data_IF_963697932084
#
_entry.id   IF_963697932084
#
_cell.length_a   1.000
_cell.length_b   1.000
_cell.length_c   1.000
_cell.angle_alpha   90.00
_cell.angle_beta   90.00
_cell.angle_gamma   90.00
#
_symmetry.space_group_name_H-M   'P 1'
#
loop_
_entity.id
_entity.type
_entity.pdbx_description
1 polymer ?
#
# COMPACT_ATOMS: atom_id res chain seq x y z
N UNK A 1 14.74 -7.64 21.23
CA UNK A 1 15.46 -8.45 21.09
C UNK A 1 14.71 -9.99 20.56
N UNK A 2 14.67 -10.81 19.51
CA UNK A 2 14.15 -11.72 19.08
C UNK A 2 14.70 -12.76 20.54
N UNK A 3 13.65 -13.83 20.04
CA UNK A 3 13.80 -15.06 21.24
C UNK A 3 15.14 -15.75 20.77
N UNK A 4 15.16 -15.80 19.45
CA UNK A 4 15.97 -17.17 18.95
C UNK A 4 16.42 -16.51 17.80
N UNK A 5 17.81 -16.74 17.35
CA UNK A 5 18.32 -16.54 15.80
C UNK A 5 18.94 -14.73 16.00
N UNK A 6 18.89 -14.32 14.56
CA UNK A 6 19.53 -12.99 14.47
C UNK A 6 19.04 -12.14 13.55
N UNK A 7 19.05 -10.37 13.99
CA UNK A 7 18.96 -9.80 12.84
C UNK A 7 19.77 -9.22 12.40
N UNK A 8 20.10 -9.07 10.82
CA UNK A 8 21.23 -8.20 9.88
C UNK A 8 20.70 -7.68 9.30
N UNK A 9 21.57 -6.38 9.06
CA UNK A 9 21.45 -5.34 8.27
C UNK A 9 22.92 -5.19 7.20
N UNK A 10 22.74 -5.15 5.81
CA UNK A 10 24.10 -5.01 5.01
C UNK A 10 24.52 -6.45 5.24
N UNK A 11 23.94 -7.59 5.65
CA UNK A 11 25.18 -8.39 5.71
C UNK A 11 25.46 -8.75 7.01
N UNK A 12 25.62 -7.57 8.12
CA UNK A 12 26.25 -7.48 9.46
C UNK A 12 25.29 -7.26 10.15
N UNK A 13 25.53 -8.31 11.66
CA UNK A 13 24.34 -8.26 12.60
C UNK A 13 24.18 -7.43 12.93
N UNK A 14 22.44 -7.08 13.33
CA UNK A 14 22.53 -5.33 13.91
C UNK A 14 23.14 -5.25 15.25
N UNK A 15 24.05 -4.03 15.27
CA UNK A 15 24.76 -3.28 16.45
C UNK A 15 24.36 -1.97 16.73
N UNK A 16 24.26 -1.21 17.25
CA UNK A 16 24.14 0.09 18.60
C UNK A 16 24.18 1.13 17.32
N UNK A 17 25.39 1.12 16.47
CA UNK A 17 25.79 2.28 15.16
C UNK A 17 24.50 2.12 14.15
N UNK A 18 24.11 0.90 14.07
CA UNK A 18 23.45 0.84 12.59
C UNK A 18 21.80 1.63 13.39
N UNK A 19 21.32 2.30 14.26
CA UNK A 19 20.62 3.67 14.24
C UNK A 19 20.52 4.31 13.86
N UNK A 20 21.53 4.36 13.19
CA UNK A 20 22.01 5.85 12.16
C UNK A 20 21.33 5.61 10.75
N UNK A 21 21.32 4.09 10.28
CA UNK A 21 20.38 4.09 9.40
C UNK A 21 19.26 3.84 9.03
N UNK A 22 18.62 3.42 9.94
CA UNK A 22 17.39 3.11 10.08
C UNK A 22 16.78 3.83 10.69
N UNK A 23 15.54 4.69 9.77
CA UNK A 23 14.21 5.12 10.36
C UNK A 23 12.95 4.66 10.82
N UNK A 24 12.56 4.82 12.14
CA UNK A 24 11.39 4.04 12.75
C UNK A 24 9.84 4.71 12.68
N UNK A 25 9.09 4.78 12.45
CA UNK A 25 7.74 5.19 12.88
C UNK A 25 7.01 4.36 13.34
N UNK A 26 6.49 4.95 14.62
CA UNK A 26 5.53 3.72 15.32
C UNK A 26 4.37 4.36 15.24
N UNK A 27 3.15 3.40 14.92
CA UNK A 27 1.80 3.99 14.65
C UNK A 27 1.87 4.97 16.58
N UNK A 28 2.10 5.05 17.16
CA UNK A 28 2.09 5.67 18.79
C UNK A 28 3.08 6.69 18.66
N UNK A 29 2.76 7.89 18.60
CA UNK A 29 3.36 9.27 18.84
C UNK A 29 4.50 8.98 19.88
N UNK A 30 5.77 8.75 19.09
CA UNK A 30 7.10 9.13 20.39
C UNK A 30 7.74 10.46 20.36
N UNK A 31 6.62 11.36 20.30
CA UNK A 31 7.17 12.71 19.85
C UNK A 31 6.18 13.41 21.52
N UNK A 32 7.32 14.37 21.73
CA UNK A 32 7.27 14.85 23.31
C UNK A 32 5.90 16.16 23.44
N UNK A 33 5.02 16.04 24.17
CA UNK A 33 3.84 16.86 24.27
C UNK A 33 4.24 18.35 24.17
N UNK A 34 5.30 18.60 25.10
CA UNK A 34 5.89 19.91 25.97
C UNK A 34 6.87 20.83 24.71
N UNK A 35 7.13 19.85 23.91
CA UNK A 35 8.52 20.62 23.21
C UNK A 35 8.12 21.57 22.34
N UNK A 36 8.78 22.43 21.64
CA UNK A 36 8.26 23.02 20.44
C UNK A 36 8.81 22.24 19.21
N UNK A 37 7.69 22.30 18.06
CA UNK A 37 8.71 21.54 17.00
C UNK A 37 9.73 21.37 16.44
N UNK A 38 10.17 22.94 16.28
CA UNK A 38 11.88 22.81 15.61
C UNK A 38 12.95 22.44 16.70
N UNK A 39 12.68 22.21 17.87
CA UNK A 39 13.33 22.24 19.06
C UNK A 39 13.75 20.37 19.13
N UNK A 40 12.22 19.80 19.38
CA UNK A 40 12.44 18.63 19.41
C UNK A 40 12.87 17.82 17.82
N UNK A 41 12.67 18.44 16.46
CA UNK A 41 13.29 17.73 15.32
C UNK A 41 14.83 17.92 15.41
N UNK A 42 14.98 19.48 15.89
CA UNK A 42 16.60 19.10 15.87
C UNK A 42 17.13 18.24 16.95
N UNK A 43 16.42 18.51 17.67
CA UNK A 43 17.00 17.21 19.33
C UNK A 43 17.01 15.75 18.44
N UNK A 44 15.79 15.30 18.20
CA UNK A 44 16.02 13.84 17.36
C UNK A 44 16.84 13.62 16.35
N UNK A 45 17.23 14.63 15.60
CA UNK A 45 18.27 14.87 14.11
C UNK A 45 19.15 14.59 14.58
N UNK A 46 19.85 15.29 16.06
CA UNK A 46 21.05 15.18 16.87
C UNK A 46 21.38 13.73 16.88
N UNK A 47 20.20 12.89 17.77
CA UNK A 47 20.60 11.30 18.44
C UNK A 47 20.65 10.39 17.27
N UNK A 48 20.36 11.23 16.00
CA UNK A 48 20.75 10.36 14.42
C UNK A 48 22.09 10.35 14.23
N UNK A 49 23.15 11.47 14.67
CA UNK A 49 23.94 11.46 13.83
C UNK A 49 24.45 13.14 13.63
N UNK A 50 23.46 13.44 13.13
CA UNK A 50 23.55 14.51 12.28
C UNK A 50 23.87 16.05 12.63
N UNK A 51 25.11 16.65 12.42
CA UNK A 51 25.06 18.08 13.18
C UNK A 51 24.07 18.67 12.98
N UNK A 52 24.20 19.93 13.82
CA UNK A 52 23.25 20.84 14.07
C UNK A 52 22.73 21.33 12.94
N UNK A 53 23.75 22.14 11.98
CA UNK A 53 23.62 22.55 10.86
C UNK A 53 23.30 21.85 9.45
N UNK A 54 23.68 20.75 9.55
CA UNK A 54 22.80 19.97 8.39
C UNK A 54 21.58 19.65 8.85
N UNK A 55 20.94 19.35 10.17
CA UNK A 55 19.63 19.11 10.64
C UNK A 55 18.72 20.03 10.46
N UNK A 56 19.36 21.71 10.67
CA UNK A 56 18.78 23.05 10.42
C UNK A 56 18.16 23.01 8.31
N UNK A 57 19.16 22.30 7.77
CA UNK A 57 18.87 22.68 6.35
C UNK A 57 17.75 21.38 5.97
N UNK A 58 17.68 20.10 6.82
CA UNK A 58 17.54 19.18 5.56
C UNK A 58 15.80 19.41 6.37
N UNK A 59 15.60 20.34 7.58
CA UNK A 59 14.29 20.74 8.52
C UNK A 59 13.93 21.48 7.43
N UNK A 60 14.54 22.90 7.46
CA UNK A 60 14.18 23.43 6.23
C UNK A 60 13.80 23.17 4.64
N UNK A 61 14.26 22.12 4.55
CA UNK A 61 13.98 21.62 3.12
C UNK A 61 12.05 20.82 3.44
N UNK A 62 12.07 20.11 4.61
CA UNK A 62 10.81 19.42 4.99
C UNK A 62 9.79 20.17 5.02
N UNK A 63 10.18 21.12 5.77
CA UNK A 63 9.16 21.92 6.36
C UNK A 63 8.54 23.01 4.73
N UNK A 64 9.91 23.11 4.42
CA UNK A 64 8.97 24.31 3.15
C UNK A 64 8.37 23.19 1.95
N UNK A 65 8.52 21.83 1.95
CA UNK A 65 8.01 20.83 1.02
C UNK A 65 6.35 20.58 1.55
N UNK A 66 6.70 20.26 3.06
CA UNK A 66 5.15 20.15 3.64
C UNK A 66 4.36 21.18 4.02
N UNK A 67 4.82 22.20 3.78
CA UNK A 67 4.05 23.53 3.89
C UNK A 67 3.75 23.58 5.19
N UNK A 68 4.52 23.29 5.88
CA UNK A 68 4.37 23.28 7.47
C UNK A 68 5.62 23.95 8.06
N UNK A 69 6.17 25.14 7.86
CA UNK A 69 6.57 26.10 8.22
C UNK A 69 6.43 27.01 9.67
N UNK A 70 5.50 27.20 8.81
CA UNK A 70 4.44 27.75 10.24
C UNK A 70 4.06 26.74 11.79
N UNK A 71 4.75 25.80 11.96
CA UNK A 71 4.39 24.55 12.76
C UNK A 71 5.63 25.06 14.05
N UNK A 72 6.89 26.05 13.16
CA UNK A 72 8.17 25.26 14.11
C UNK A 72 8.27 25.87 15.72
N UNK A 73 7.27 26.94 16.01
CA UNK A 73 7.33 27.65 17.41
C UNK A 73 6.38 26.86 18.11
N UNK A 74 5.21 26.38 17.47
CA UNK A 74 3.91 25.92 17.84
C UNK A 74 4.48 24.37 19.10
N UNK A 75 4.00 24.16 20.34
CA UNK A 75 4.01 22.78 20.78
C UNK A 75 3.61 22.24 20.34
N UNK A 76 4.09 20.35 20.82
CA UNK A 76 3.33 19.20 20.30
C UNK A 76 2.28 19.22 20.19
N UNK A 77 2.09 19.22 21.91
CA UNK A 77 0.55 19.35 21.98
C UNK A 77 -1.15 20.33 21.52
N UNK A 78 -0.19 20.94 20.62
CA UNK A 78 -1.32 22.44 19.91
C UNK A 78 -1.08 21.52 18.30
N UNK A 79 -0.97 20.48 18.10
CA UNK A 79 -0.56 20.30 16.84
C UNK A 79 -2.09 19.02 17.03
N UNK A 80 -3.16 19.37 15.70
CA UNK A 80 -4.01 18.12 15.02
C UNK A 80 -3.33 17.26 15.09
N UNK A 81 -4.07 15.72 15.50
CA UNK A 81 -3.55 14.02 14.92
C UNK A 81 -2.60 14.43 13.52
N UNK A 82 -3.33 14.63 12.69
CA UNK A 82 -1.95 14.65 11.20
C UNK A 82 -1.24 15.67 11.44
N UNK A 83 -1.33 16.96 11.94
CA UNK A 83 -0.02 17.76 11.48
C UNK A 83 1.16 16.51 12.67
N UNK A 84 0.72 16.46 13.76
CA UNK A 84 1.88 15.46 14.65
C UNK A 84 2.57 14.28 13.82
N UNK A 85 1.18 13.96 13.19
CA UNK A 85 2.17 12.80 12.08
C UNK A 85 2.96 13.26 11.29
N UNK A 86 2.74 14.25 10.33
CA UNK A 86 3.75 15.17 9.69
C UNK A 86 5.13 14.75 10.22
N UNK A 87 4.91 15.65 11.03
CA UNK A 87 6.43 15.82 12.27
C UNK A 87 6.66 14.39 12.40
N UNK A 88 6.47 13.70 13.15
CA UNK A 88 6.65 12.70 13.16
C UNK A 88 7.30 11.71 11.81
N UNK A 89 6.92 11.74 10.44
CA UNK A 89 7.30 11.20 9.46
C UNK A 89 8.46 12.34 8.78
N UNK A 90 8.48 13.74 9.46
CA UNK A 90 9.64 14.32 8.78
C UNK A 90 11.13 13.96 9.73
N UNK A 91 11.16 13.84 11.14
CA UNK A 91 12.32 13.22 12.25
C UNK A 91 12.67 12.04 11.69
N UNK A 92 11.46 11.04 11.55
CA UNK A 92 11.89 9.73 11.25
C UNK A 92 12.82 10.14 9.82
N UNK A 93 12.54 10.24 8.74
CA UNK A 93 13.39 10.90 7.01
C UNK A 93 14.26 11.52 7.06
N UNK A 94 14.40 12.37 7.92
CA UNK A 94 15.44 13.97 7.92
C UNK A 94 16.60 13.19 7.82
N UNK A 95 17.43 12.01 8.50
CA UNK A 95 18.86 12.03 8.46
C UNK A 95 18.79 10.77 7.27
N UNK A 96 18.12 10.44 6.47
CA UNK A 96 18.54 9.95 4.71
C UNK A 96 18.79 8.50 5.54
N UNK A 97 18.04 7.34 6.02
CA UNK A 97 17.97 6.53 6.59
C UNK A 97 17.60 5.37 5.17
N UNK A 98 18.94 4.32 5.58
CA UNK A 98 19.01 3.14 4.01
C UNK A 98 17.68 2.52 4.58
N UNK A 99 17.70 2.30 5.11
CA UNK A 99 16.39 1.31 6.11
C UNK A 99 14.84 1.76 7.07
N UNK A 100 13.76 1.98 5.86
CA UNK A 100 12.68 2.79 7.04
C UNK A 100 11.76 1.99 7.23
N UNK A 101 11.28 1.75 8.65
CA UNK A 101 10.51 0.94 8.94
C UNK A 101 9.20 2.34 9.52
N UNK A 102 7.99 1.74 8.89
CA UNK A 102 6.42 2.43 8.89
C UNK A 102 5.60 1.56 9.62
N UNK A 103 5.38 2.08 11.04
CA UNK A 103 3.95 1.43 11.43
C UNK A 103 2.41 2.28 11.16
N UNK A 104 1.55 1.84 10.11
CA UNK A 104 0.65 2.52 9.84
C UNK A 104 0.95 3.84 9.48
N UNK A 105 1.83 4.39 8.73
CA UNK A 105 2.20 5.35 8.18
C UNK A 105 0.86 6.69 7.80
N UNK A 106 0.03 5.98 7.74
CA UNK A 106 -1.21 6.81 7.33
C UNK A 106 -2.73 6.94 8.10
N UNK A 107 -2.45 6.30 9.23
CA UNK A 107 -3.19 6.95 10.52
C UNK A 107 -3.53 8.17 10.94
N UNK A 108 -4.55 8.31 11.27
CA UNK A 108 -4.84 9.88 11.37
C UNK A 108 -4.75 11.17 9.95
N UNK A 109 -4.11 10.83 9.28
CA UNK A 109 -4.38 11.30 7.96
C UNK A 109 -5.51 11.50 7.38
N UNK A 110 -5.98 12.88 6.70
CA UNK A 110 -7.57 12.84 5.73
C UNK A 110 -6.55 12.07 4.22
N UNK A 111 -7.11 12.02 3.07
CA UNK A 111 -6.90 11.55 2.20
C UNK A 111 -6.15 11.82 1.26
N UNK A 112 -6.26 13.40 1.33
CA UNK A 112 -5.07 14.62 0.74
C UNK A 112 -3.52 14.18 1.02
N UNK A 113 -3.38 14.45 2.84
CA UNK A 113 -2.75 14.40 3.41
C UNK A 113 -2.13 13.45 3.57
N UNK A 114 -2.81 11.47 3.36
CA UNK A 114 -2.09 10.33 2.96
C UNK A 114 -1.53 10.60 1.88
N UNK A 115 -2.02 11.02 0.59
CA UNK A 115 -1.51 11.17 -1.03
C UNK A 115 -0.07 11.45 -0.70
N UNK A 116 0.29 13.01 0.36
CA UNK A 116 1.41 13.91 0.14
C UNK A 116 2.30 12.91 0.57
N UNK A 117 2.26 12.10 1.92
CA UNK A 117 2.54 11.39 2.30
C UNK A 117 3.48 10.64 1.88
N UNK A 118 2.39 9.34 1.07
CA UNK A 118 2.52 7.97 0.14
C UNK A 118 3.56 8.68 -1.04
N UNK A 119 3.39 9.93 -1.82
CA UNK A 119 4.13 10.38 -2.45
C UNK A 119 5.78 10.48 -1.83
N UNK A 120 6.14 11.09 -0.51
CA UNK A 120 6.75 11.31 -0.34
C UNK A 120 7.83 9.89 0.23
N UNK A 121 7.27 8.59 0.17
CA UNK A 121 7.24 7.54 0.60
C UNK A 121 7.79 6.78 -0.32
N UNK A 122 7.22 6.85 -1.72
CA UNK A 122 7.76 6.47 -3.08
C UNK A 122 9.11 6.84 -3.41
N UNK A 123 9.17 8.30 -3.17
CA UNK A 123 10.46 9.14 -3.70
C UNK A 123 11.55 8.95 -3.02
N UNK A 124 11.29 8.55 -1.49
CA UNK A 124 12.49 7.73 -0.58
C UNK A 124 12.80 6.81 -1.36
N UNK A 125 11.94 5.72 -1.89
CA UNK A 125 12.45 4.38 -2.24
C UNK A 125 13.14 4.68 -3.31
N UNK A 126 12.36 5.20 -4.11
CA UNK A 126 13.35 5.81 -5.70
C UNK A 126 14.79 6.38 -5.65
N UNK A 127 14.89 6.85 -4.01
CA UNK A 127 16.32 7.64 -3.98
C UNK A 127 17.07 6.15 -3.33
N UNK A 128 16.57 4.87 -3.28
CA UNK A 128 17.43 4.18 -2.86
C UNK A 128 16.97 3.68 -1.34
N UNK A 129 16.00 4.34 -0.47
CA UNK A 129 15.70 3.59 0.68
C UNK A 129 14.74 2.37 0.80
N UNK A 130 15.18 1.37 1.43
CA UNK A 130 14.45 0.47 2.26
C UNK A 130 13.12 0.56 2.64
N UNK A 131 12.49 0.04 2.44
CA UNK A 131 10.82 0.54 3.12
C UNK A 131 10.63 -0.92 3.16
N UNK A 132 9.80 -0.74 4.70
CA UNK A 132 8.81 -1.77 4.90
C UNK A 132 7.72 -1.09 5.56
N UNK A 133 6.86 -1.29 5.43
CA UNK A 133 5.37 -0.82 6.62
C UNK A 133 4.64 -2.07 6.52
N UNK A 134 3.89 -1.77 8.13
CA UNK A 134 2.90 -2.72 8.47
C UNK A 134 1.65 -1.60 8.27
N UNK A 135 0.37 -2.37 7.90
CA UNK A 135 -0.77 -2.07 7.27
C UNK A 135 -1.70 -2.85 7.63
N UNK A 136 -2.78 -2.37 8.28
CA UNK A 136 -3.98 -3.34 7.53
C UNK A 136 -4.82 -2.68 6.72
N UNK A 137 -4.42 -1.31 5.52
CA UNK A 137 -5.60 -1.28 4.69
C UNK A 137 -4.82 -1.65 3.35
N UNK A 138 -5.48 -2.44 2.63
CA UNK A 138 -4.85 -3.51 1.83
C UNK A 138 -5.11 -3.18 0.43
N UNK A 139 -5.82 -2.02 0.33
CA UNK A 139 -5.57 -0.62 -0.79
C UNK A 139 -3.61 -0.13 -0.88
N UNK A 140 -3.67 0.55 -0.02
CA UNK A 140 -2.34 1.08 0.29
C UNK A 140 -1.14 -0.03 0.05
N UNK A 141 -1.05 -1.36 0.44
CA UNK A 141 -0.47 -2.53 0.15
C UNK A 141 -0.09 -2.51 -1.22
N UNK A 142 -1.47 -2.56 -2.46
CA UNK A 142 -1.18 -2.64 -3.30
C UNK A 142 -0.98 -2.00 -3.96
N UNK A 143 -1.14 -0.68 -4.03
CA UNK A 143 -0.56 0.71 -4.45
C UNK A 143 1.18 0.78 -3.92
N UNK A 144 1.61 0.22 -2.95
CA UNK A 144 3.02 0.70 -2.75
C UNK A 144 4.08 -0.52 -2.44
N UNK A 145 3.57 -1.70 -2.46
CA UNK A 145 4.59 -2.85 -2.35
C UNK A 145 4.82 -3.36 -3.47
N UNK A 146 5.79 -3.75 -3.32
CA UNK A 146 6.76 -5.10 -4.51
C UNK A 146 6.50 -6.24 -4.16
N UNK A 147 7.07 -6.23 -2.80
CA UNK A 147 6.76 -7.66 -1.91
C UNK A 147 5.98 -7.61 -0.57
N UNK A 148 5.24 -8.47 -0.27
CA UNK A 148 4.29 -8.54 0.87
C UNK A 148 4.59 -9.95 1.81
N UNK A 149 4.68 -9.50 3.19
CA UNK A 149 4.42 -11.23 4.32
C UNK A 149 3.02 -10.17 4.60
N UNK A 150 1.89 -11.60 4.92
CA UNK A 150 0.55 -12.28 5.44
C UNK A 150 1.34 -12.79 6.76
N UNK A 151 0.98 -11.83 7.82
CA UNK A 151 1.01 -12.22 9.67
C UNK A 151 -0.75 -12.53 9.79
N UNK A 152 -1.00 -13.89 10.05
CA UNK A 152 -2.11 -14.14 11.49
C UNK A 152 -1.72 -14.53 12.37
N UNK A 153 -2.50 -14.74 13.59
CA UNK A 153 -2.12 -15.36 14.09
C UNK A 153 -0.85 -15.78 15.12
N UNK A 154 0.00 -14.92 14.46
CA UNK A 154 1.29 -15.26 14.64
C UNK A 154 2.15 -15.72 13.82
N UNK A 155 1.34 -16.57 12.90
CA UNK A 155 2.05 -17.39 11.58
C UNK A 155 2.45 -16.58 10.00
N UNK A 156 3.10 -16.39 9.85
CA UNK A 156 3.31 -15.86 8.44
C UNK A 156 2.63 -16.59 7.59
N UNK A 157 1.74 -16.49 6.63
CA UNK A 157 0.76 -17.00 6.10
C UNK A 157 1.01 -17.32 4.88
N UNK A 158 1.65 -16.46 4.22
CA UNK A 158 2.12 -16.07 2.80
C UNK A 158 3.62 -15.17 2.95
N UNK A 159 4.80 -15.10 2.10
CA UNK A 159 5.06 -13.83 1.59
C UNK A 159 5.56 -13.98 0.30
N UNK A 160 5.93 -13.30 -0.23
CA UNK A 160 6.63 -13.04 -1.71
C UNK A 160 6.17 -11.61 -2.42
N UNK A 161 6.66 -11.78 -3.94
CA UNK A 161 6.39 -10.75 -4.97
C UNK A 161 4.44 -10.55 -4.74
N UNK A 162 3.90 -9.28 -4.63
CA UNK A 162 2.83 -9.06 -4.87
C UNK A 162 2.45 -9.56 -6.15
N UNK A 163 3.17 -9.82 -7.15
CA UNK A 163 2.22 -9.71 -8.89
C UNK A 163 2.57 -11.05 -8.83
N UNK A 164 3.50 -11.70 -7.94
CA UNK A 164 3.45 -13.51 -8.00
C UNK A 164 2.29 -14.37 -7.55
N UNK A 165 1.91 -13.47 -6.34
CA UNK A 165 0.79 -13.90 -4.92
C UNK A 165 -0.51 -13.70 -5.93
N UNK A 166 -0.88 -12.52 -6.72
CA UNK A 166 -1.62 -12.04 -7.64
C UNK A 166 -2.28 -13.76 -8.82
N UNK A 167 -0.93 -13.79 -9.33
CA UNK A 167 -1.15 -14.58 -10.36
C UNK A 167 -1.25 -16.17 -9.83
N UNK A 168 -0.91 -15.78 -8.94
CA UNK A 168 -0.99 -17.37 -8.08
C UNK A 168 -2.92 -18.07 -7.91
N UNK A 169 -3.10 -17.01 -7.12
CA UNK A 169 -4.80 -16.64 -6.80
C UNK A 169 -5.54 -16.28 -8.05
N UNK A 170 -5.16 -16.41 -9.37
CA UNK A 170 -6.07 -16.14 -10.44
C UNK A 170 -6.44 -16.73 -10.88
N UNK A 171 -8.24 -16.82 -10.53
CA UNK A 171 -9.11 -17.66 -11.11
C UNK A 171 -9.63 -17.67 -13.02
N UNK A 172 -8.54 -17.40 -13.59
CA UNK A 172 -9.33 -16.93 -14.86
C UNK A 172 -10.66 -16.39 -15.72
N UNK A 173 -11.22 -15.64 -14.72
CA UNK A 173 -12.75 -15.55 -14.87
C UNK A 173 -12.74 -13.95 -15.11
N UNK A 174 -13.48 -13.65 -16.07
CA UNK A 174 -13.95 -12.08 -16.82
C UNK A 174 -14.96 -11.58 -16.40
N UNK A 175 -14.66 -10.41 -15.96
CA UNK A 175 -15.95 -9.22 -16.15
C UNK A 175 -16.17 -8.93 -17.47
N UNK A 176 -17.92 -9.07 -18.28
CA UNK A 176 -18.18 -8.69 -19.54
C UNK A 176 -19.35 -7.73 -19.43
N UNK A 177 -19.63 -7.01 -19.84
CA UNK A 177 -20.26 -5.97 -19.71
C UNK A 177 -20.66 -6.00 -21.47
N UNK A 178 -21.95 -6.12 -21.92
CA UNK A 178 -22.28 -6.57 -23.35
C UNK A 178 -23.93 -6.02 -23.23
N UNK A 179 -24.34 -4.84 -24.17
CA UNK A 179 -25.34 -4.64 -24.77
C UNK A 179 -25.61 -5.39 -25.51
N UNK A 180 -26.80 -6.54 -25.45
CA UNK A 180 -26.99 -7.87 -26.56
C UNK A 180 -28.45 -7.43 -26.93
N UNK A 181 -28.51 -8.19 -28.27
CA UNK A 181 -29.54 -7.93 -29.00
C UNK A 181 -30.43 -8.47 -28.57
N UNK A 182 -29.91 -9.78 -28.09
CA UNK A 182 -30.85 -10.55 -27.41
C UNK A 182 -30.04 -11.70 -26.04
N UNK A 183 -30.58 -10.78 -24.95
CA UNK A 183 -30.01 -11.65 -23.61
C UNK A 183 -30.17 -13.15 -23.39
N UNK A 184 -31.55 -13.46 -23.82
CA UNK A 184 -31.47 -15.44 -23.40
C UNK A 184 -30.54 -16.14 -24.46
N UNK A 185 -30.62 -15.70 -26.06
CA UNK A 185 -30.23 -16.45 -26.40
C UNK A 185 -28.29 -16.80 -26.33
N UNK A 186 -27.98 -15.58 -25.69
CA UNK A 186 -26.68 -15.53 -25.54
C UNK A 186 -26.21 -15.92 -24.63
N UNK A 187 -26.59 -15.97 -23.32
CA UNK A 187 -27.02 -17.08 -22.31
C UNK A 187 -26.82 -18.35 -22.57
N UNK A 188 -27.47 -18.73 -23.26
CA UNK A 188 -28.07 -20.10 -23.81
C UNK A 188 -26.78 -20.79 -24.53
N UNK A 189 -25.90 -19.61 -25.46
CA UNK A 189 -24.87 -20.40 -25.69
C UNK A 189 -23.63 -20.52 -24.95
N UNK A 190 -23.42 -19.17 -24.05
CA UNK A 190 -22.81 -19.46 -23.28
C UNK A 190 -22.70 -21.01 -22.54
N UNK A 191 -24.08 -20.85 -21.86
CA UNK A 191 -24.05 -22.00 -20.49
C UNK A 191 -23.51 -23.54 -21.00
N UNK A 192 -23.31 -23.82 -22.33
CA UNK A 192 -22.87 -24.79 -23.21
C UNK A 192 -21.35 -24.91 -23.07
N UNK A 193 -20.57 -23.94 -22.78
CA UNK A 193 -19.11 -23.89 -22.67
C UNK A 193 -18.31 -23.55 -22.14
N UNK A 194 -19.43 -22.31 -21.42
CA UNK A 194 -18.63 -21.58 -19.78
C UNK A 194 -19.30 -21.79 -18.85
N UNK A 195 -18.22 -21.54 -17.74
CA UNK A 195 -18.91 -21.25 -16.43
C UNK A 195 -19.32 -20.21 -16.49
N UNK A 196 -20.35 -19.11 -15.92
CA UNK A 196 -20.63 -17.74 -15.71
C UNK A 196 -21.83 -17.75 -14.44
N UNK A 197 -22.02 -16.47 -13.80
CA UNK A 197 -22.70 -15.83 -12.98
C UNK A 197 -22.81 -14.24 -13.81
N UNK A 198 -24.33 -13.91 -13.12
CA UNK A 198 -24.76 -12.52 -13.34
C UNK A 198 -24.04 -11.64 -12.50
N UNK A 199 -23.27 -10.84 -12.91
CA UNK A 199 -22.43 -9.87 -12.02
C UNK A 199 -23.25 -8.28 -11.66
N UNK A 200 -22.99 -7.38 -10.91
CA UNK A 200 -23.26 -6.05 -11.06
C UNK A 200 -21.51 -5.53 -10.76
N UNK A 201 -21.32 -4.70 -11.64
CA UNK A 201 -20.33 -3.47 -11.48
C UNK A 201 -20.72 -2.21 -12.03
N UNK A 202 -20.02 -0.99 -11.78
CA UNK A 202 -20.39 0.59 -11.74
C UNK A 202 -19.91 0.67 -13.17
N UNK A 203 -21.21 1.05 -14.39
CA UNK A 203 -21.46 1.18 -15.66
C UNK A 203 -22.76 2.32 -15.41
N UNK A 204 -22.04 2.89 -16.66
CA UNK A 204 -23.54 4.24 -17.45
C UNK A 204 -24.24 3.42 -18.17
N UNK A 205 -24.44 2.23 -18.93
CA UNK A 205 -25.18 1.79 -19.75
C UNK A 205 -25.89 0.88 -19.14
N UNK A 206 -27.26 0.37 -19.81
CA UNK A 206 -28.05 -0.72 -19.14
C UNK A 206 -27.86 -1.93 -20.15
N UNK A 207 -26.64 -2.72 -19.63
CA UNK A 207 -25.96 -4.15 -20.42
C UNK A 207 -26.32 -5.18 -19.29
N UNK A 208 -26.30 -5.94 -20.16
CA UNK A 208 -25.77 -7.89 -19.42
C UNK A 208 -24.90 -7.39 -18.79
N UNK A 209 -24.41 -8.24 -17.50
CA UNK A 209 -23.54 -7.79 -16.94
C UNK A 209 -23.13 -9.40 -16.50
N UNK A 210 -22.15 -9.96 -16.79
CA UNK A 210 -21.28 -11.67 -16.76
C UNK A 210 -19.86 -11.55 -16.07
N UNK A 211 -20.05 -12.09 -14.46
CA UNK A 211 -18.56 -12.81 -14.67
C UNK A 211 -18.46 -14.20 -15.14
N UNK A 212 -17.71 -14.36 -16.46
CA UNK A 212 -17.20 -15.64 -16.84
C UNK A 212 -16.21 -16.00 -16.79
N UNK A 213 -15.87 -17.57 -16.62
CA UNK A 213 -14.92 -18.12 -16.20
C UNK A 213 -14.11 -18.93 -17.15
N UNK A 214 -13.40 -18.68 -17.91
CA UNK A 214 -12.80 -19.47 -19.05
C UNK A 214 -12.50 -21.17 -19.36
N UNK A 215 -12.28 -21.26 -18.23
CA UNK A 215 -12.02 -23.22 -17.65
C UNK A 215 -10.35 -23.11 -18.55
N UNK A 216 -10.13 -23.91 -19.77
CA UNK A 216 -9.40 -24.43 -20.44
C UNK A 216 -9.31 -23.37 -21.83
N UNK A 217 -10.52 -22.71 -22.06
CA UNK A 217 -10.61 -21.67 -23.24
C UNK A 217 -9.46 -20.54 -22.98
N UNK A 218 -9.26 -20.16 -24.04
CA UNK A 218 -9.02 -18.80 -24.04
C UNK A 218 -9.45 -17.62 -24.15
N UNK A 219 -9.38 -16.13 -24.05
CA UNK A 219 -10.00 -14.90 -24.14
C UNK A 219 -10.58 -14.52 -25.16
N UNK A 220 -9.43 -14.65 -26.48
CA UNK A 220 -10.04 -14.53 -27.52
C UNK A 220 -10.87 -15.65 -27.98
N UNK A 221 -10.85 -16.53 -27.33
CA UNK A 221 -12.19 -17.42 -27.86
C UNK A 221 -13.23 -16.66 -27.73
N UNK A 222 -13.42 -16.70 -26.23
CA UNK A 222 -14.70 -16.19 -25.22
C UNK A 222 -14.99 -14.79 -26.22
N UNK A 223 -14.00 -13.56 -26.58
CA UNK A 223 -14.24 -12.69 -27.34
C UNK A 223 -15.20 -12.71 -28.62
N UNK A 224 -14.91 -13.97 -29.58
CA UNK A 224 -15.66 -14.73 -30.58
C UNK A 224 -16.86 -14.87 -30.27
N UNK A 225 -16.78 -15.79 -29.08
CA UNK A 225 -18.00 -16.08 -28.79
C UNK A 225 -19.04 -15.43 -28.36
N UNK A 226 -19.10 -13.45 -27.63
CA UNK A 226 -19.51 -12.29 -27.14
C UNK A 226 -20.00 -11.68 -28.75
N UNK A 227 -19.00 -10.90 -29.28
CA UNK A 227 -19.01 -10.63 -30.87
C UNK A 227 -20.31 -10.56 -31.40
N UNK A 228 -20.63 -11.82 -31.51
CA UNK A 228 -22.03 -11.79 -32.42
C UNK A 228 -23.43 -11.86 -31.81
N UNK A 229 -23.71 -11.33 -30.88
CA UNK A 229 -24.58 -11.49 -29.97
C UNK A 229 -24.79 -9.73 -29.46
N UNK A 230 -23.94 -9.08 -29.88
CA UNK A 230 -24.14 -7.63 -29.58
C UNK A 230 -22.54 -6.79 -29.30
N UNK A 231 -22.84 -5.52 -28.49
CA UNK A 231 -21.82 -4.46 -28.42
C UNK A 231 -21.12 -5.09 -26.95
N UNK A 232 -20.02 -5.15 -27.26
CA UNK A 232 -19.48 -5.26 -26.03
C UNK A 232 -18.71 -3.86 -25.14
N UNK A 233 -19.21 -3.43 -23.83
CA UNK A 233 -18.72 -2.32 -23.71
C UNK A 233 -17.76 -2.01 -22.21
N UNK A 234 -17.81 -3.32 -21.72
CA UNK A 234 -16.67 -3.74 -20.95
C UNK A 234 -16.46 -4.73 -20.39
N UNK A 235 -14.83 -5.06 -20.57
CA UNK A 235 -14.21 -6.84 -20.97
C UNK A 235 -12.72 -6.53 -20.44
N UNK A 236 -12.86 -7.07 -18.82
CA UNK A 236 -11.46 -7.14 -17.73
C UNK A 236 -11.66 -8.37 -17.10
N UNK A 237 -10.08 -9.01 -16.87
CA UNK A 237 -9.78 -9.48 -16.14
C UNK A 237 -10.43 -9.74 -14.24
N UNK A 238 -11.51 -10.51 -14.10
CA UNK A 238 -11.22 -10.56 -12.65
C UNK A 238 -10.08 -10.64 -12.02
N UNK A 239 -8.65 -10.04 -11.85
CA UNK A 239 -8.14 -9.89 -10.10
C UNK A 239 -8.37 -9.72 -8.96
N UNK A 240 -7.85 -10.91 -8.53
CA UNK A 240 -8.24 -10.63 -6.82
C UNK A 240 -7.66 -9.96 -6.02
N UNK A 241 -8.06 -8.57 -5.47
CA UNK A 241 -7.15 -7.74 -4.52
C UNK A 241 -6.43 -8.53 -3.56
N UNK A 242 -5.59 -8.42 -2.86
CA UNK A 242 -5.05 -8.74 -1.63
C UNK A 242 -5.91 -9.01 -0.90
N UNK A 243 -6.98 -7.94 -0.45
CA UNK A 243 -7.78 -8.01 0.19
C UNK A 243 -8.08 -9.21 0.20
N UNK A 244 -8.70 -9.92 -0.75
CA UNK A 244 -10.03 -11.00 -1.47
C UNK A 244 -8.88 -12.36 -0.69
N UNK A 245 -7.80 -12.19 -1.38
CA UNK A 245 -6.48 -13.48 -1.22
C UNK A 245 -6.22 -13.15 0.30
N UNK A 246 -6.02 -12.15 1.24
CA UNK A 246 -6.30 -12.39 2.85
C UNK A 246 -7.29 -12.92 3.43
N UNK A 247 -9.05 -12.21 2.95
CA UNK A 247 -10.37 -13.52 3.29
C UNK A 247 -10.23 -14.46 3.28
N UNK A 248 -9.67 -15.10 1.94
CA UNK A 248 -9.44 -16.51 1.22
C UNK A 248 -8.05 -17.26 2.15
N UNK A 249 -7.37 -16.88 2.53
CA UNK A 249 -6.02 -17.26 3.18
C UNK A 249 -6.15 -17.71 4.35
N UNK A 250 -6.86 -17.04 5.26
CA UNK A 250 -7.30 -17.17 6.47
C UNK A 250 -8.68 -17.95 6.96
N UNK A 251 -9.47 -17.73 5.82
CA UNK A 251 -10.59 -18.46 6.37
C UNK A 251 -10.48 -20.09 5.97
N UNK A 252 -9.49 -20.11 5.09
CA UNK A 252 -9.15 -22.11 5.01
C UNK A 252 -7.82 -21.89 5.92
N UNK A 253 -7.59 -21.49 6.80
CA UNK A 253 -6.54 -21.82 7.64
C UNK A 253 -6.90 -21.96 9.08
#
# INVERSE_FOLDING_TARGET
FPDSGGVFLDGEKLQPHHVKHIGYMPEERGLYKTMKVGEQALYLAQLKGISKQEAQKQLKYWFEKLEISDWWDKKIQELSKGMAQKIQFVVTVLHQPKLLIFDEPFSGFDPVNANIIKDEILELKQKGSTIIFSTHRMESVEEMCDEIALIHKSNKLLDGSLVDIKKEYRSNTFDVGIIADNAVLLKEHLSGRYQFETTHFKSLNKELQLSVTLGNKSMNELLQDLIPFGQITHFSEKIPSINDIFIQTVTTN
#
